data_IF_864734108428
#
_entry.id   IF_864734108428
#
_cell.length_a   1.000
_cell.length_b   1.000
_cell.length_c   1.000
_cell.angle_alpha   90.00
_cell.angle_beta   90.00
_cell.angle_gamma   90.00
#
_symmetry.space_group_name_H-M   'P 1'
#
loop_
_entity.id
_entity.type
_entity.pdbx_description
1 polymer ?
#
# COMPACT_ATOMS: atom_id res chain seq x y z
N UNK A 1 -3.82 -8.65 9.34
CA UNK A 1 -4.39 -7.10 8.24
C UNK A 1 -5.39 -8.47 7.45
N UNK A 2 -6.40 -8.68 7.04
CA UNK A 2 -6.96 -8.84 5.97
C UNK A 2 -5.94 -8.17 4.57
N UNK A 3 -6.37 -9.39 3.50
CA UNK A 3 -5.17 -8.84 2.40
C UNK A 3 -5.98 -7.80 1.64
N UNK A 4 -7.16 -7.89 1.99
CA UNK A 4 -7.71 -6.50 1.14
C UNK A 4 -7.54 -5.01 1.62
N UNK A 5 -7.26 -5.12 3.32
CA UNK A 5 -6.96 -3.70 4.15
C UNK A 5 -5.26 -4.08 3.58
N UNK A 6 -4.40 -4.61 3.46
CA UNK A 6 -2.87 -4.81 3.37
C UNK A 6 -2.80 -4.07 1.52
N UNK A 7 -3.87 -4.44 0.60
CA UNK A 7 -3.65 -3.53 -0.87
C UNK A 7 -3.99 -2.75 -0.71
N UNK A 8 -5.45 -2.01 0.00
CA UNK A 8 -5.67 -0.18 0.21
C UNK A 8 -4.12 0.50 1.18
N UNK A 9 -3.93 -0.57 1.68
CA UNK A 9 -2.61 0.68 2.77
C UNK A 9 -1.45 0.13 1.83
N UNK A 10 -0.95 -0.77 0.76
CA UNK A 10 -0.34 -0.43 -0.10
C UNK A 10 0.03 0.76 -0.79
N UNK A 11 -1.68 1.20 -1.22
CA UNK A 11 -1.56 2.02 -2.40
C UNK A 11 -1.66 3.78 -1.17
N UNK A 12 -2.22 3.78 -0.04
CA UNK A 12 -2.67 4.75 0.69
C UNK A 12 -0.97 5.38 1.70
N UNK A 13 -0.52 4.56 2.09
CA UNK A 13 1.17 4.71 2.61
C UNK A 13 1.56 5.78 1.41
N UNK A 14 2.27 5.21 0.34
CA UNK A 14 3.12 6.50 -0.25
C UNK A 14 2.74 7.61 -0.68
N UNK A 15 0.96 7.44 -0.78
CA UNK A 15 0.43 9.01 -1.07
C UNK A 15 0.42 9.33 0.63
N UNK A 16 0.35 9.27 1.56
CA UNK A 16 -0.13 9.87 2.88
C UNK A 16 1.75 10.13 3.03
N UNK A 17 2.53 9.50 2.62
CA UNK A 17 3.87 9.87 2.93
C UNK A 17 4.71 10.81 2.14
N UNK A 18 4.04 11.19 0.58
CA UNK A 18 4.38 12.13 -0.18
C UNK A 18 3.98 13.47 0.54
N UNK A 19 3.06 13.31 0.78
CA UNK A 19 2.38 14.85 1.31
C UNK A 19 3.05 14.68 2.94
N UNK A 20 3.17 13.94 3.69
CA UNK A 20 4.07 13.97 5.02
C UNK A 20 5.63 14.57 4.61
N UNK A 21 6.20 14.12 3.41
CA UNK A 21 7.47 14.13 3.04
C UNK A 21 7.34 15.85 2.67
N UNK A 22 6.54 16.11 2.01
CA UNK A 22 6.35 17.51 1.56
C UNK A 22 6.22 18.67 2.48
N UNK A 23 5.17 18.07 3.62
CA UNK A 23 5.09 18.89 4.63
C UNK A 23 6.62 18.87 5.36
N UNK A 24 7.27 17.96 6.30
CA UNK A 24 8.54 17.75 6.56
C UNK A 24 9.46 18.69 6.34
N UNK A 25 9.69 18.52 4.87
CA UNK A 25 10.75 19.11 3.97
C UNK A 25 10.97 20.75 4.74
N UNK A 26 9.37 21.33 4.60
CA UNK A 26 9.45 22.87 5.02
C UNK A 26 9.95 23.10 6.35
N UNK A 27 10.09 22.23 7.27
CA UNK A 27 10.74 22.87 8.79
C UNK A 27 12.10 22.36 9.47
N UNK A 28 12.34 20.93 8.57
CA UNK A 28 13.88 20.47 8.46
C UNK A 28 13.99 19.03 7.15
N UNK A 29 15.46 19.19 6.91
CA UNK A 29 15.51 18.27 5.61
C UNK A 29 15.89 16.88 6.74
N UNK A 30 16.42 16.89 7.60
CA UNK A 30 16.47 15.88 8.68
C UNK A 30 15.00 14.89 8.78
N UNK A 31 14.23 16.22 9.29
CA UNK A 31 12.50 15.56 9.22
C UNK A 31 11.87 14.81 7.93
N UNK A 32 12.45 15.20 7.11
CA UNK A 32 12.28 14.93 5.48
C UNK A 32 12.77 13.56 5.20
N UNK A 33 14.17 13.35 6.29
CA UNK A 33 14.66 12.15 5.34
C UNK A 33 13.64 11.14 6.39
N UNK A 34 13.61 11.05 7.80
CA UNK A 34 13.43 10.53 8.56
C UNK A 34 11.78 10.39 8.29
N UNK A 35 10.61 11.08 7.69
CA UNK A 35 9.33 10.54 6.97
C UNK A 35 9.38 9.59 5.73
N UNK A 36 10.80 9.76 4.57
CA UNK A 36 10.74 8.86 3.52
C UNK A 36 10.85 7.67 4.34
N UNK A 37 12.27 7.76 5.37
CA UNK A 37 12.77 6.12 5.72
C UNK A 37 11.16 5.26 6.45
N UNK A 38 10.93 6.01 7.36
CA UNK A 38 9.81 5.40 8.07
C UNK A 38 8.54 4.99 6.85
N UNK A 39 7.92 6.29 5.65
CA UNK A 39 7.45 5.34 4.89
C UNK A 39 7.84 4.33 4.37
N UNK A 40 8.89 4.36 3.59
CA UNK A 40 9.60 2.70 3.01
C UNK A 40 9.36 1.69 3.96
N UNK A 41 9.96 1.71 5.44
CA UNK A 41 9.67 0.82 6.18
C UNK A 41 8.19 0.61 5.91
N UNK A 42 7.56 1.36 6.67
CA UNK A 42 5.63 1.26 6.27
C UNK A 42 5.37 -0.14 5.12
N UNK A 43 6.04 1.08 4.13
CA UNK A 43 5.32 0.28 2.46
C UNK A 43 6.15 -1.44 2.82
N UNK A 44 7.24 -1.18 2.63
CA UNK A 44 7.97 -2.51 3.06
C UNK A 44 7.55 -3.81 3.60
N UNK A 45 7.05 -3.28 5.14
CA UNK A 45 5.94 -4.13 5.94
C UNK A 45 4.73 -4.79 5.46
N UNK A 46 3.56 -3.72 4.90
CA UNK A 46 2.63 -3.72 4.41
C UNK A 46 2.87 -4.78 2.82
N UNK A 47 3.68 -4.71 2.36
CA UNK A 47 3.74 -5.66 1.01
C UNK A 47 4.61 -7.01 1.34
N UNK A 48 5.60 -6.82 2.41
CA UNK A 48 6.02 -8.30 2.92
C UNK A 48 4.91 -9.03 3.89
N UNK A 49 3.87 -8.40 4.06
CA UNK A 49 3.05 -8.98 5.03
C UNK A 49 1.56 -9.83 3.74
N UNK A 50 1.98 -9.36 2.68
CA UNK A 50 1.19 -10.33 1.58
C UNK A 50 1.99 -11.55 1.02
N UNK A 51 3.01 -11.51 1.45
CA UNK A 51 3.68 -12.60 0.52
C UNK A 51 3.44 -13.76 0.94
N UNK A 52 3.07 -14.05 1.89
CA UNK A 52 2.97 -15.76 2.64
C UNK A 52 1.40 -15.41 1.15
N UNK A 53 0.37 -15.36 1.79
CA UNK A 53 -0.50 -15.64 0.63
C UNK A 53 -0.10 -15.84 -0.88
N UNK A 54 0.15 -14.70 -1.37
CA UNK A 54 1.17 -15.12 -2.96
C UNK A 54 1.71 -16.52 -3.06
N UNK A 55 2.77 -16.23 -2.25
CA UNK A 55 3.73 -17.62 -2.41
C UNK A 55 2.40 -18.78 -2.12
N UNK A 56 1.76 -18.59 -1.26
CA UNK A 56 0.47 -19.56 -1.23
C UNK A 56 -0.15 -19.94 -2.76
N UNK A 57 0.24 -19.24 -3.21
CA UNK A 57 -1.19 -19.19 -5.06
C UNK A 57 -1.86 -19.04 -4.84
N UNK A 58 -2.29 -17.59 -3.34
CA UNK A 58 -3.48 -17.30 -3.73
C UNK A 58 -2.97 -15.60 -4.01
N UNK A 59 -4.07 -14.94 -4.88
CA UNK A 59 -4.56 -13.95 -5.77
C UNK A 59 -5.15 -12.92 -4.84
N UNK A 60 -5.00 -12.46 -3.95
CA UNK A 60 -5.20 -11.66 -2.97
C UNK A 60 -5.81 -10.36 -3.64
N UNK A 61 -7.50 -10.08 -3.49
CA UNK A 61 -8.00 -8.73 -3.92
C UNK A 61 -8.44 -7.77 -3.01
N UNK A 62 -8.84 -6.38 -3.43
CA UNK A 62 -9.86 -5.77 -2.66
C UNK A 62 -10.45 -5.17 -3.76
N UNK A 63 -11.70 -5.53 -3.21
CA UNK A 63 -13.12 -4.47 -4.40
C UNK A 63 -13.04 -3.12 -3.99
N UNK A 64 -12.94 -2.64 -4.69
CA UNK A 64 -13.56 -0.91 -4.72
C UNK A 64 -15.05 -0.56 -5.00
N UNK A 65 -15.54 -1.58 -5.78
CA UNK A 65 -16.73 -0.96 -6.64
C UNK A 65 -17.29 -1.76 -7.17
N UNK A 66 -18.80 -2.31 -7.16
CA UNK A 66 -19.22 -2.81 -8.12
C UNK A 66 -20.14 -1.65 -9.27
N UNK A 67 -19.86 -1.67 -10.94
CA UNK A 67 -20.25 -0.49 -11.82
C UNK A 67 -21.83 -1.03 -12.15
N UNK A 68 -21.69 -2.64 -12.28
CA UNK A 68 -22.51 -3.19 -12.69
C UNK A 68 -23.33 -4.62 -12.34
N UNK A 69 -24.38 -5.08 -11.83
CA UNK A 69 -24.65 -6.73 -11.62
C UNK A 69 -23.18 -7.53 -11.78
N UNK A 70 -22.50 -8.25 -11.18
CA UNK A 70 -21.39 -8.90 -11.51
C UNK A 70 -20.24 -8.83 -12.26
N UNK A 71 -20.31 -7.44 -12.74
CA UNK A 71 -18.90 -6.14 -13.03
C UNK A 71 -18.40 -5.34 -11.64
N UNK A 72 -17.31 -5.66 -11.15
CA UNK A 72 -16.43 -5.25 -9.90
C UNK A 72 -15.23 -4.91 -10.41
N UNK A 73 -15.12 -3.16 -10.12
CA UNK A 73 -13.96 -2.50 -9.83
C UNK A 73 -12.76 -3.15 -8.87
N UNK A 74 -11.94 -3.91 -9.25
CA UNK A 74 -11.00 -4.66 -8.03
C UNK A 74 -9.39 -4.35 -8.55
N UNK A 75 -8.95 -4.46 -6.94
CA UNK A 75 -7.47 -4.22 -7.63
C UNK A 75 -7.28 -5.64 -6.92
N UNK A 76 -6.02 -6.65 -7.76
CA UNK A 76 -6.06 -7.68 -7.14
C UNK A 76 -4.52 -7.70 -7.97
N UNK A 77 -3.62 -8.56 -6.32
CA UNK A 77 -2.22 -8.76 -6.65
C UNK A 77 -1.57 -9.98 -7.31
N UNK A 78 -0.75 -9.64 -7.96
CA UNK A 78 -0.04 -10.72 -8.81
C UNK A 78 1.36 -11.25 -8.04
N UNK A 79 1.67 -12.48 -8.27
CA UNK A 79 2.95 -12.61 -8.29
C UNK A 79 4.51 -11.31 -8.70
N UNK A 80 3.62 -10.76 -9.69
CA UNK A 80 4.92 -9.51 -10.49
C UNK A 80 4.42 -8.24 -9.66
N UNK A 81 3.36 -8.31 -8.89
CA UNK A 81 3.12 -6.75 -8.41
C UNK A 81 1.52 -6.84 -8.79
#
# INVERSE_FOLDING_TARGET
>A
MSPDSLILAALIVPLAGAVLIGLAGRFSPNLREAVTLVTAGLLIFVVWSLLPTVYDGGRPSAQLAEVLPGIDIAFRVEPLG
#
